data_IF_980369448223
#
_entry.id   IF_980369448223
#
_cell.length_a   1.000
_cell.length_b   1.000
_cell.length_c   1.000
_cell.angle_alpha   90.00
_cell.angle_beta   90.00
_cell.angle_gamma   90.00
#
_symmetry.space_group_name_H-M   'P 1'
#
loop_
_entity.id
_entity.type
_entity.pdbx_description
1 polymer ?
#
# COMPACT_ATOMS: atom_id res chain seq x y z
N UNK A 1 -60.12 -33.20 6.12
CA UNK A 1 -59.68 -33.08 4.82
C UNK A 1 -58.49 -32.68 5.07
N UNK A 2 -57.85 -33.38 4.16
CA UNK A 2 -56.13 -33.85 4.11
C UNK A 2 -55.31 -33.87 5.14
N UNK A 3 -54.83 -34.57 6.07
CA UNK A 3 -53.78 -35.39 6.11
C UNK A 3 -53.37 -36.26 5.01
N UNK A 4 -51.54 -36.73 5.22
CA UNK A 4 -51.19 -37.56 4.59
C UNK A 4 -50.76 -37.83 3.22
N UNK A 5 -49.38 -36.62 2.91
CA UNK A 5 -48.56 -37.01 1.66
C UNK A 5 -46.80 -36.52 2.02
N UNK A 6 -46.12 -37.26 2.15
CA UNK A 6 -45.76 -38.17 1.11
C UNK A 6 -43.95 -38.62 1.92
N UNK A 7 -44.43 -39.96 2.29
CA UNK A 7 -42.37 -40.23 2.37
C UNK A 7 -43.04 -42.17 1.80
N UNK A 8 -42.62 -42.05 0.67
CA UNK A 8 -42.26 -43.67 0.30
C UNK A 8 -41.66 -44.16 -1.16
N UNK A 9 -40.50 -44.64 -1.57
CA UNK A 9 -40.07 -45.04 -2.40
C UNK A 9 -39.13 -46.16 -1.57
N UNK A 10 -39.73 -47.15 -1.48
CA UNK A 10 -38.92 -48.00 -1.33
C UNK A 10 -38.90 -49.08 -2.44
N UNK A 11 -38.32 -49.60 -2.69
CA UNK A 11 -38.51 -50.71 -3.91
C UNK A 11 -39.02 -52.07 -4.09
N UNK A 12 -40.46 -52.24 -4.35
CA UNK A 12 -41.50 -53.38 -3.95
C UNK A 12 -40.75 -54.92 -4.70
N UNK A 13 -39.73 -55.28 -5.30
CA UNK A 13 -38.80 -56.04 -6.15
C UNK A 13 -37.95 -57.09 -5.52
N UNK A 14 -37.38 -56.49 -4.30
CA UNK A 14 -35.82 -57.06 -4.07
C UNK A 14 -36.83 -58.91 -3.10
N UNK A 15 -36.59 -59.86 -3.78
CA UNK A 15 -36.65 -61.35 -3.09
C UNK A 15 -35.89 -61.42 -1.90
N UNK A 16 -37.00 -61.86 -1.09
CA UNK A 16 -36.99 -62.36 0.64
C UNK A 16 -35.99 -63.58 0.12
N UNK A 17 -34.70 -64.38 0.55
CA UNK A 17 -33.75 -65.37 0.68
C UNK A 17 -34.71 -66.14 2.10
N UNK A 18 -34.63 -66.83 1.79
CA UNK A 18 -34.53 -67.66 3.45
C UNK A 18 -33.39 -67.75 4.15
N UNK A 19 -33.62 -67.84 5.22
CA UNK A 19 -32.45 -68.33 6.22
C UNK A 19 -32.29 -70.19 6.21
N UNK A 20 -31.49 -70.52 5.76
CA UNK A 20 -30.95 -71.76 5.46
C UNK A 20 -29.72 -72.45 6.42
N UNK A 21 -29.88 -73.43 6.90
CA UNK A 21 -29.21 -74.31 8.40
C UNK A 21 -27.73 -74.48 7.97
N UNK A 22 -26.97 -74.59 9.26
CA UNK A 22 -25.63 -75.22 8.76
C UNK A 22 -25.21 -76.48 8.57
N UNK A 23 -24.22 -76.54 7.46
CA UNK A 23 -23.11 -77.74 8.08
C UNK A 23 -21.57 -76.87 8.30
N UNK A 24 -21.79 -77.57 9.94
CA UNK A 24 -19.98 -77.11 10.36
C UNK A 24 -19.63 -77.86 9.33
N UNK A 25 -17.92 -77.22 9.40
CA UNK A 25 -16.79 -78.06 9.16
C UNK A 25 -15.64 -78.18 10.02
N UNK A 26 -14.91 -78.97 10.54
CA UNK A 26 -13.61 -79.49 11.15
C UNK A 26 -12.31 -78.09 11.42
N UNK A 27 -11.49 -77.81 12.33
CA UNK A 27 -10.88 -77.09 12.63
C UNK A 27 -9.26 -77.63 12.23
N UNK A 28 -8.90 -76.65 11.36
CA UNK A 28 -7.17 -76.38 11.03
C UNK A 28 -6.74 -74.40 10.81
N UNK A 29 -5.31 -75.42 10.81
CA UNK A 29 -4.16 -74.70 11.99
C UNK A 29 -4.41 -73.08 11.93
N UNK A 30 -3.42 -72.48 13.62
CA UNK A 30 -3.13 -71.46 13.88
C UNK A 30 -2.45 -71.00 12.56
N UNK A 31 -2.42 -69.91 11.87
CA UNK A 31 -1.78 -69.41 11.16
C UNK A 31 -1.65 -67.95 12.75
N UNK A 32 -0.20 -67.37 12.92
CA UNK A 32 -0.39 -66.30 13.19
C UNK A 32 -0.09 -65.30 12.63
N UNK A 33 -0.97 -63.95 12.92
CA UNK A 33 -1.19 -62.81 12.29
C UNK A 33 0.09 -61.80 12.83
N UNK A 34 0.94 -61.51 12.47
CA UNK A 34 2.26 -60.73 13.05
C UNK A 34 1.22 -59.35 13.15
N UNK A 35 1.13 -58.56 14.37
CA UNK A 35 0.65 -57.40 14.53
C UNK A 35 1.69 -56.44 13.83
N UNK A 36 1.36 -56.16 12.55
CA UNK A 36 2.08 -55.02 11.78
C UNK A 36 1.64 -53.63 12.45
N UNK A 37 2.42 -53.25 13.21
CA UNK A 37 2.56 -51.99 14.02
C UNK A 37 2.60 -50.98 12.84
N UNK A 38 1.62 -49.95 12.50
CA UNK A 38 1.30 -49.11 11.62
C UNK A 38 1.77 -47.77 12.40
N UNK A 39 3.36 -47.67 12.19
CA UNK A 39 3.88 -46.24 12.32
C UNK A 39 3.27 -44.96 12.30
N UNK A 40 2.90 -43.97 13.01
CA UNK A 40 2.68 -42.77 12.42
C UNK A 40 3.74 -42.20 11.36
N UNK A 41 2.99 -41.61 10.54
CA UNK A 41 3.76 -41.05 9.26
C UNK A 41 5.07 -40.02 9.63
N UNK A 42 6.38 -40.25 10.08
CA UNK A 42 6.98 -39.13 10.16
C UNK A 42 7.01 -37.98 9.14
N UNK A 43 6.79 -36.89 10.40
CA UNK A 43 6.93 -35.05 9.98
C UNK A 43 8.41 -34.94 9.05
N UNK A 44 8.22 -34.98 7.60
CA UNK A 44 9.39 -35.02 7.18
C UNK A 44 9.73 -33.14 6.92
N UNK A 45 11.05 -32.88 7.93
CA UNK A 45 11.94 -31.30 7.92
C UNK A 45 12.29 -31.57 6.47
N UNK A 46 12.35 -30.53 5.63
CA UNK A 46 12.85 -30.61 4.73
C UNK A 46 14.39 -29.76 5.10
N UNK A 47 15.57 -30.92 4.43
CA UNK A 47 16.79 -30.86 4.75
C UNK A 47 17.48 -29.74 3.89
N UNK A 48 17.31 -29.37 2.85
CA UNK A 48 17.72 -28.99 2.13
C UNK A 48 17.16 -26.84 1.52
N UNK A 49 17.02 -27.07 2.06
CA UNK A 49 17.02 -24.78 1.32
C UNK A 49 17.82 -24.61 0.48
N UNK A 50 17.47 -23.68 -0.31
CA UNK A 50 18.55 -23.67 -1.69
C UNK A 50 20.09 -22.48 -0.80
N UNK A 51 21.01 -21.91 -1.23
CA UNK A 51 22.31 -21.44 -0.55
C UNK A 51 21.93 -20.25 -0.22
N UNK A 52 21.49 -20.28 1.10
CA UNK A 52 20.99 -18.58 1.82
C UNK A 52 21.60 -17.43 0.55
N UNK A 53 23.14 -17.61 0.08
CA UNK A 53 23.44 -16.40 -0.50
C UNK A 53 22.33 -15.65 -2.13
N UNK A 54 22.03 -16.66 -2.39
CA UNK A 54 21.35 -16.36 -3.43
C UNK A 54 19.87 -15.80 -3.47
N UNK A 55 19.37 -15.92 -2.34
CA UNK A 55 18.74 -15.33 -1.46
C UNK A 55 19.02 -13.72 -1.07
N UNK A 56 19.92 -14.14 -0.04
CA UNK A 56 20.75 -12.21 -0.31
C UNK A 56 20.88 -11.72 -1.21
N UNK A 57 21.56 -11.95 -2.64
CA UNK A 57 21.88 -11.84 -3.63
C UNK A 57 20.95 -11.41 -4.55
N UNK A 58 19.50 -11.87 -4.39
CA UNK A 58 18.21 -11.27 -4.96
C UNK A 58 17.52 -10.18 -3.87
N UNK A 59 17.56 -10.25 -3.26
CA UNK A 59 17.32 -9.44 -2.23
C UNK A 59 18.24 -7.93 -2.27
N UNK A 60 19.05 -8.17 -2.54
CA UNK A 60 20.03 -6.80 -2.60
C UNK A 60 20.09 -6.36 -4.20
N UNK A 61 19.82 -7.17 -5.14
CA UNK A 61 19.45 -7.07 -6.60
C UNK A 61 18.26 -6.26 -6.75
N UNK A 62 16.93 -6.79 -5.54
CA UNK A 62 16.02 -5.78 -5.31
C UNK A 62 15.86 -4.92 -5.03
N UNK A 63 16.75 -4.36 -3.51
CA UNK A 63 16.90 -3.22 -3.02
C UNK A 63 17.63 -2.16 -3.89
N UNK A 64 18.70 -2.90 -4.51
CA UNK A 64 19.41 -1.91 -5.82
C UNK A 64 18.15 -1.34 -6.64
N UNK A 65 17.20 -2.18 -7.14
CA UNK A 65 16.20 -1.63 -8.07
C UNK A 65 15.58 -0.99 -7.52
N UNK A 66 14.99 -1.02 -6.57
CA UNK A 66 13.96 -0.19 -5.51
C UNK A 66 14.41 0.87 -5.58
N UNK A 67 15.46 1.09 -4.89
CA UNK A 67 16.21 2.33 -4.68
C UNK A 67 16.76 3.16 -6.04
N UNK A 68 16.64 2.59 -7.22
CA UNK A 68 16.68 2.58 -8.06
C UNK A 68 15.27 3.32 -8.87
N UNK A 69 13.97 2.95 -8.30
CA UNK A 69 12.44 3.02 -8.51
C UNK A 69 12.37 4.41 -7.39
N UNK A 70 13.33 4.62 -6.50
CA UNK A 70 12.91 5.72 -5.30
C UNK A 70 14.24 6.59 -5.58
N UNK A 71 14.50 6.37 -6.81
CA UNK A 71 15.17 7.64 -7.57
C UNK A 71 14.40 8.32 -8.16
N UNK A 72 13.82 9.78 -8.04
CA UNK A 72 12.67 10.41 -7.85
C UNK A 72 12.48 10.78 -9.35
N UNK A 73 12.70 10.43 -10.27
CA UNK A 73 12.58 10.44 -11.74
C UNK A 73 11.13 10.78 -12.36
N UNK A 74 10.85 11.79 -12.72
CA UNK A 74 10.13 12.46 -12.80
C UNK A 74 9.08 11.71 -14.30
N UNK A 75 8.12 11.40 -13.95
CA UNK A 75 7.34 10.55 -15.05
C UNK A 75 7.02 11.42 -15.83
N UNK A 76 7.66 12.23 -16.85
CA UNK A 76 7.10 13.06 -17.31
C UNK A 76 6.72 12.27 -19.10
N UNK A 77 7.16 11.08 -19.10
CA UNK A 77 6.82 10.72 -20.45
C UNK A 77 5.91 9.18 -20.14
N UNK A 78 4.90 8.91 -21.28
CA UNK A 78 4.04 8.14 -21.05
C UNK A 78 5.09 6.39 -21.42
N UNK A 79 5.68 7.00 -22.15
CA UNK A 79 7.51 5.45 -22.00
C UNK A 79 7.65 4.83 -21.05
N UNK A 80 7.88 5.82 -19.59
CA UNK A 80 8.14 5.80 -18.31
C UNK A 80 7.68 4.79 -17.64
N UNK A 81 6.07 5.52 -17.47
CA UNK A 81 4.67 4.78 -17.04
C UNK A 81 4.93 3.07 -17.63
N UNK A 82 5.26 2.98 -19.41
CA UNK A 82 5.37 1.70 -20.01
C UNK A 82 6.82 1.18 -19.45
N UNK A 83 7.70 1.76 -19.31
CA UNK A 83 9.13 0.94 -18.72
C UNK A 83 8.27 0.68 -17.32
N UNK A 84 8.21 0.98 -16.49
CA UNK A 84 7.79 1.00 -15.82
C UNK A 84 6.69 -0.43 -15.54
N UNK A 85 5.88 -0.05 -16.57
CA UNK A 85 4.68 -1.57 -16.29
C UNK A 85 5.87 -2.78 -17.42
N UNK A 86 7.07 -2.52 -17.97
CA UNK A 86 7.24 -3.57 -18.48
C UNK A 86 8.23 -3.68 -17.51
N UNK A 87 8.69 -3.43 -16.56
CA UNK A 87 9.75 -3.65 -15.41
C UNK A 87 8.60 -4.25 -14.56
N UNK A 88 7.97 -3.93 -13.95
CA UNK A 88 7.28 -4.43 -13.00
C UNK A 88 6.53 -6.61 -13.48
N UNK A 89 6.29 -6.16 -15.08
CA UNK A 89 6.10 -7.60 -15.61
C UNK A 89 6.81 -8.36 -16.29
N UNK A 90 8.34 -7.91 -15.99
CA UNK A 90 9.62 -9.15 -15.83
C UNK A 90 10.05 -9.11 -14.56
N UNK A 91 9.75 -8.20 -13.09
CA UNK A 91 9.59 -9.21 -12.24
C UNK A 91 9.00 -9.61 -11.62
N UNK A 92 7.41 -9.80 -12.41
CA UNK A 92 6.59 -10.79 -11.84
C UNK A 92 6.91 -12.07 -12.37
N UNK A 93 7.32 -11.59 -13.76
CA UNK A 93 7.75 -13.05 -14.08
C UNK A 93 9.20 -13.85 -14.12
N UNK A 94 10.61 -13.20 -13.26
CA UNK A 94 11.66 -13.52 -12.83
C UNK A 94 11.30 -14.24 -11.16
N UNK A 95 10.16 -13.42 -10.81
CA UNK A 95 9.54 -13.94 -9.45
C UNK A 95 9.00 -15.22 -9.33
N UNK A 96 7.93 -15.23 -10.84
CA UNK A 96 7.16 -16.71 -11.21
C UNK A 96 7.92 -17.87 -11.57
N UNK A 97 8.69 -17.73 -12.44
CA UNK A 97 9.60 -18.69 -12.80
C UNK A 97 11.12 -19.01 -11.61
N UNK A 98 11.25 -18.34 -10.82
CA UNK A 98 11.76 -19.15 -9.77
C UNK A 98 11.00 -19.97 -8.63
N UNK A 99 9.54 -19.32 -8.65
CA UNK A 99 8.41 -20.08 -8.00
C UNK A 99 7.93 -21.12 -8.77
N UNK A 100 8.28 -21.18 -10.17
CA UNK A 100 8.26 -22.58 -11.10
C UNK A 100 9.44 -23.62 -10.35
N UNK A 101 10.55 -23.19 -10.42
CA UNK A 101 12.09 -23.85 -10.35
C UNK A 101 11.63 -24.43 -9.01
N UNK A 102 11.40 -23.66 -7.78
CA UNK A 102 11.26 -23.76 -6.65
C UNK A 102 10.48 -25.36 -6.33
N UNK A 103 9.17 -25.32 -7.11
CA UNK A 103 8.02 -26.28 -7.23
C UNK A 103 8.45 -27.55 -7.38
N UNK A 104 9.08 -27.24 -8.60
CA UNK A 104 9.85 -28.49 -10.05
C UNK A 104 10.82 -28.97 -8.40
N UNK A 105 11.70 -28.22 -8.24
CA UNK A 105 12.45 -29.26 -7.49
C UNK A 105 12.44 -29.67 -6.17
N UNK A 106 11.22 -29.25 -5.45
CA UNK A 106 10.35 -30.12 -4.61
C UNK A 106 9.52 -31.18 -5.04
N UNK A 107 9.10 -31.10 -6.63
CA UNK A 107 8.77 -32.16 -6.74
C UNK A 107 9.34 -33.33 -7.15
N UNK A 108 10.95 -32.74 -8.15
CA UNK A 108 12.16 -33.81 -8.13
C UNK A 108 12.54 -34.10 -7.04
N UNK A 109 12.35 -33.56 -5.77
CA UNK A 109 13.49 -34.03 -4.47
C UNK A 109 12.60 -34.82 -3.88
N UNK A 110 11.02 -35.25 -3.85
CA UNK A 110 10.35 -36.27 -3.56
C UNK A 110 11.13 -37.16 -2.87
N UNK A 111 11.21 -38.13 -2.00
CA UNK A 111 12.17 -39.41 -1.60
C UNK A 111 11.19 -40.17 -1.57
N UNK A 112 10.57 -40.74 -2.31
CA UNK A 112 9.62 -41.91 -2.50
C UNK A 112 9.34 -42.87 -3.83
N UNK A 113 9.56 -42.44 -5.06
CA UNK A 113 9.81 -42.79 -6.42
C UNK A 113 11.18 -42.63 -7.00
N UNK A 114 11.96 -43.62 -7.07
CA UNK A 114 13.35 -43.69 -7.49
C UNK A 114 13.11 -43.89 -9.23
N UNK A 115 11.80 -44.55 -9.73
CA UNK A 115 11.50 -44.23 -10.66
C UNK A 115 10.06 -43.30 -11.15
N UNK A 116 10.87 -42.35 -11.32
CA UNK A 116 10.21 -40.90 -11.65
C UNK A 116 9.16 -41.13 -13.07
N UNK A 117 9.45 -41.91 -13.85
CA UNK A 117 8.51 -42.68 -14.93
C UNK A 117 9.29 -44.09 -14.48
N UNK A 118 8.25 -45.04 -14.57
CA UNK A 118 8.60 -46.24 -15.02
C UNK A 118 7.71 -45.90 -16.41
N UNK A 119 8.86 -46.31 -17.31
CA UNK A 119 8.38 -46.58 -18.72
C UNK A 119 7.61 -47.61 -19.15
N UNK A 120 6.59 -47.94 -18.50
CA UNK A 120 5.24 -48.16 -19.29
C UNK A 120 4.48 -47.23 -19.65
N UNK A 121 3.70 -47.59 -20.79
CA UNK A 121 3.48 -46.33 -22.08
C UNK A 121 1.67 -46.17 -21.14
N UNK A 122 1.68 -46.32 -19.80
CA UNK A 122 0.67 -46.01 -19.51
C UNK A 122 0.30 -44.09 -19.36
N UNK A 123 -1.22 -43.91 -19.98
CA UNK A 123 -1.21 -42.43 -20.02
C UNK A 123 -1.13 -41.80 -18.64
N UNK A 124 -0.60 -41.30 -18.02
CA UNK A 124 -0.40 -40.34 -16.79
C UNK A 124 -2.33 -40.50 -16.48
N UNK A 125 -2.38 -40.81 -14.91
CA UNK A 125 -3.67 -40.75 -14.66
C UNK A 125 -4.07 -39.42 -14.58
N UNK A 126 -5.64 -38.97 -14.67
CA UNK A 126 -6.14 -37.75 -15.03
C UNK A 126 -5.60 -37.02 -13.61
N UNK A 127 -5.95 -37.54 -12.36
CA UNK A 127 -5.54 -36.87 -11.00
C UNK A 127 -4.38 -36.67 -10.64
N UNK A 128 -2.94 -37.02 -11.47
CA UNK A 128 -2.05 -36.69 -11.11
C UNK A 128 -1.37 -35.19 -11.97
N UNK A 129 -2.45 -35.10 -12.98
CA UNK A 129 -2.21 -34.03 -13.99
C UNK A 129 -3.26 -32.58 -12.98
N UNK A 130 -4.08 -33.35 -12.18
CA UNK A 130 -4.42 -32.40 -11.76
C UNK A 130 -4.33 -31.60 -9.98
N UNK A 131 -3.64 -32.72 -9.71
CA UNK A 131 -2.29 -32.30 -8.45
C UNK A 131 -1.34 -31.11 -8.84
N UNK A 132 -0.53 -31.71 -9.68
CA UNK A 132 0.22 -30.65 -9.93
C UNK A 132 -0.17 -29.38 -10.62
N UNK A 133 -1.36 -29.22 -11.37
CA UNK A 133 -2.08 -27.94 -11.67
C UNK A 133 -2.36 -27.32 -10.80
N UNK A 134 -3.17 -27.64 -9.53
CA UNK A 134 -3.01 -27.09 -8.24
C UNK A 134 -2.18 -26.67 -7.47
N UNK A 135 -0.93 -27.43 -7.00
CA UNK A 135 0.13 -26.88 -6.45
C UNK A 135 0.42 -25.32 -7.22
N UNK A 136 0.80 -25.43 -8.64
CA UNK A 136 1.17 -24.46 -9.45
C UNK A 136 0.14 -23.44 -8.76
N UNK A 137 -1.09 -23.44 -8.90
CA UNK A 137 -2.00 -22.21 -8.80
C UNK A 137 -1.59 -21.65 -7.36
N UNK A 138 -1.35 -22.76 -6.44
CA UNK A 138 -1.04 -22.07 -5.27
C UNK A 138 -0.14 -21.22 -4.60
N UNK A 139 0.88 -21.40 -5.62
CA UNK A 139 2.61 -20.92 -5.31
C UNK A 139 2.27 -19.38 -6.01
N UNK A 140 1.15 -19.81 -7.14
CA UNK A 140 1.03 -18.20 -8.26
C UNK A 140 0.24 -17.29 -6.97
N UNK A 141 -0.51 -18.13 -6.34
CA UNK A 141 -1.91 -17.33 -5.20
C UNK A 141 -1.12 -16.28 -3.87
N UNK A 142 0.30 -17.22 -3.89
CA UNK A 142 0.86 -16.81 -2.68
C UNK A 142 2.04 -15.43 -3.14
N UNK A 143 2.18 -15.54 -4.26
CA UNK A 143 2.87 -14.82 -5.27
C UNK A 143 2.76 -13.56 -5.26
N UNK A 144 1.10 -13.20 -5.55
CA UNK A 144 0.57 -12.12 -6.00
C UNK A 144 -0.09 -11.70 -4.64
N UNK A 145 0.29 -12.58 -3.58
CA UNK A 145 -0.30 -11.78 -2.16
C UNK A 145 1.18 -11.21 -1.53
N UNK A 146 2.24 -12.08 -1.68
CA UNK A 146 3.22 -11.43 -0.96
C UNK A 146 3.54 -10.06 -1.65
N UNK A 147 3.93 -9.86 -2.95
CA UNK A 147 3.95 -8.91 -3.76
C UNK A 147 2.93 -7.85 -3.60
N UNK A 148 1.78 -7.83 -3.66
CA UNK A 148 0.50 -7.03 -2.99
C UNK A 148 1.22 -6.80 -1.48
N UNK A 149 1.13 -7.37 -0.93
CA UNK A 149 1.37 -6.77 0.45
C UNK A 149 3.01 -6.01 0.71
N UNK A 150 4.04 -6.15 -0.16
CA UNK A 150 5.36 -5.31 -0.19
C UNK A 150 4.77 -4.22 -1.21
N UNK A 151 3.98 -4.29 -1.65
CA UNK A 151 3.64 -2.74 -2.29
C UNK A 151 2.68 -2.18 -1.43
N UNK A 152 1.67 -2.78 -0.74
CA UNK A 152 1.09 -2.13 0.34
C UNK A 152 1.78 -1.28 1.37
N UNK A 153 3.22 -2.11 1.96
CA UNK A 153 4.19 -1.76 2.96
C UNK A 153 4.78 -0.37 2.15
N UNK A 154 5.19 -0.36 0.76
CA UNK A 154 6.00 0.53 0.12
C UNK A 154 5.04 1.84 0.01
N UNK A 155 4.07 1.28 -0.38
CA UNK A 155 2.58 2.36 0.07
C UNK A 155 2.43 3.32 1.14
N UNK A 156 2.13 2.19 2.37
CA UNK A 156 2.33 2.31 3.35
C UNK A 156 3.70 3.79 3.98
N UNK A 157 4.78 3.30 3.35
CA UNK A 157 6.19 4.07 3.93
C UNK A 157 6.09 5.46 3.10
N UNK A 158 5.97 5.77 1.65
CA UNK A 158 6.18 6.52 1.44
C UNK A 158 4.73 7.78 1.71
N UNK A 159 3.59 7.36 2.00
CA UNK A 159 2.58 8.04 2.70
C UNK A 159 2.72 8.58 3.55
N UNK A 160 3.59 7.45 5.26
CA UNK A 160 3.82 7.88 5.83
C UNK A 160 4.92 9.13 6.22
N UNK A 161 6.04 9.04 4.74
CA UNK A 161 7.06 9.91 4.90
C UNK A 161 6.23 11.11 4.10
N UNK A 162 5.43 10.90 3.54
CA UNK A 162 4.71 12.19 2.93
C UNK A 162 3.59 12.68 3.84
N UNK A 163 3.14 12.42 4.95
CA UNK A 163 2.01 12.82 5.88
C UNK A 163 3.23 13.35 6.78
N UNK A 164 4.42 12.74 7.46
CA UNK A 164 5.27 13.27 7.69
C UNK A 164 5.79 14.98 7.97
N UNK A 165 6.12 14.24 6.21
CA UNK A 165 6.51 15.68 5.67
C UNK A 165 5.33 17.07 5.74
N UNK A 166 3.87 16.71 5.65
CA UNK A 166 3.08 17.35 5.26
C UNK A 166 2.72 17.82 7.30
N UNK A 167 2.62 17.06 7.89
CA UNK A 167 2.36 17.42 9.41
C UNK A 167 3.31 17.83 9.88
N UNK A 168 4.28 17.83 9.76
CA UNK A 168 6.02 18.51 10.00
C UNK A 168 5.57 19.88 9.40
N UNK A 169 5.04 20.24 8.10
CA UNK A 169 5.06 21.34 7.58
C UNK A 169 4.21 22.52 7.89
N UNK A 170 2.65 22.05 8.14
CA UNK A 170 2.20 22.60 8.64
C UNK A 170 2.30 22.95 10.51
N UNK A 171 2.52 22.08 11.23
CA UNK A 171 2.62 22.13 12.36
C UNK A 171 4.39 23.46 12.60
N UNK A 172 5.25 23.35 11.05
CA UNK A 172 6.21 23.64 11.73
C UNK A 172 5.55 25.25 10.72
N UNK A 173 4.82 25.57 10.11
CA UNK A 173 4.61 27.17 9.62
C UNK A 173 3.53 27.83 10.66
N UNK A 174 2.72 26.66 11.61
CA UNK A 174 1.67 27.16 12.24
C UNK A 174 2.57 27.70 13.61
N UNK A 175 3.58 26.82 14.14
CA UNK A 175 3.88 27.17 15.24
C UNK A 175 4.92 28.37 14.92
N UNK A 176 5.35 28.61 13.79
CA UNK A 176 6.58 29.49 13.40
C UNK A 176 5.41 30.91 13.52
N UNK A 177 3.94 30.87 12.54
CA UNK A 177 3.50 31.86 12.26
C UNK A 177 2.93 32.45 13.99
N UNK A 178 2.46 31.47 15.28
CA UNK A 178 1.98 32.12 16.62
C UNK A 178 3.66 32.53 17.06
N UNK A 179 4.71 32.13 17.02
CA UNK A 179 5.76 32.50 17.80
C UNK A 179 6.32 34.25 17.13
N UNK A 180 6.00 33.97 15.45
CA UNK A 180 6.06 35.39 15.06
C UNK A 180 5.23 36.74 15.20
N UNK A 181 3.95 36.34 15.92
CA UNK A 181 2.96 37.14 15.95
C UNK A 181 3.07 37.45 17.41
N UNK A 182 3.52 36.60 18.16
CA UNK A 182 3.91 36.90 19.91
C UNK A 182 4.62 37.48 19.77
N UNK A 183 6.16 37.79 18.82
CA UNK A 183 7.68 38.75 18.84
C UNK A 183 7.02 40.07 18.55
N UNK A 184 6.19 40.04 17.51
CA UNK A 184 5.93 41.33 16.90
C UNK A 184 5.03 41.66 18.09
N UNK A 185 4.03 41.26 18.78
CA UNK A 185 3.20 41.76 20.18
C UNK A 185 3.89 42.18 21.16
N UNK A 186 5.22 41.42 21.84
CA UNK A 186 6.14 41.97 22.17
C UNK A 186 7.20 43.42 21.92
N UNK A 187 7.67 43.18 20.60
CA UNK A 187 8.67 44.52 20.05
C UNK A 187 8.15 44.65 18.44
N UNK A 188 7.19 45.56 18.13
CA UNK A 188 6.92 45.80 17.31
C UNK A 188 8.46 46.16 16.07
N UNK A 189 9.42 46.51 16.50
CA UNK A 189 10.38 47.31 16.29
C UNK A 189 11.23 46.07 15.61
N UNK A 190 10.88 45.67 14.59
CA UNK A 190 11.85 44.27 13.98
C UNK A 190 13.23 44.54 14.15
N UNK A 191 13.47 46.03 13.64
CA UNK A 191 15.37 46.08 14.02
C UNK A 191 15.84 46.00 14.57
N UNK A 192 15.17 45.40 15.78
CA UNK A 192 15.99 45.18 17.40
C UNK A 192 15.86 43.70 17.51
N UNK A 193 15.16 42.88 16.19
CA UNK A 193 14.95 41.58 16.83
C UNK A 193 16.24 40.54 16.99
N UNK A 194 17.37 40.64 15.57
CA UNK A 194 18.56 40.10 15.99
C UNK A 194 19.31 40.14 16.94
N UNK A 195 18.78 41.10 18.13
CA UNK A 195 19.55 41.43 19.38
C UNK A 195 18.72 40.87 20.58
N UNK A 196 17.58 40.24 20.48
CA UNK A 196 16.61 40.19 21.31
C UNK A 196 16.58 37.86 21.33
N UNK A 197 17.27 37.59 22.52
CA UNK A 197 17.68 36.19 22.21
C UNK A 197 16.04 35.33 22.35
N UNK A 198 15.66 34.93 20.98
CA UNK A 198 14.32 33.88 21.03
C UNK A 198 14.85 32.43 21.08
N UNK A 199 15.53 31.89 22.22
CA UNK A 199 16.03 30.19 22.19
C UNK A 199 14.84 29.10 21.32
N UNK A 200 13.60 29.70 21.91
CA UNK A 200 12.40 29.18 21.02
C UNK A 200 12.81 28.88 19.43
N UNK A 201 12.78 29.97 19.10
CA UNK A 201 12.40 30.57 17.87
C UNK A 201 14.43 29.47 16.91
N UNK A 202 15.01 29.66 17.51
CA UNK A 202 16.94 29.63 17.46
C UNK A 202 16.56 27.94 17.59
N UNK A 203 16.07 27.51 18.81
CA UNK A 203 16.25 25.76 18.71
C UNK A 203 15.21 25.40 17.56
N UNK A 204 14.06 26.01 17.19
CA UNK A 204 13.01 25.84 16.00
C UNK A 204 14.14 26.04 15.02
N UNK A 205 14.50 26.58 14.37
CA UNK A 205 15.19 27.17 13.02
C UNK A 205 16.09 26.01 13.04
N UNK A 206 17.35 25.81 13.83
CA UNK A 206 18.71 25.17 13.51
C UNK A 206 17.90 23.71 13.51
N UNK A 207 16.76 23.43 13.96
CA UNK A 207 16.58 22.02 13.84
C UNK A 207 16.60 21.47 12.31
N UNK A 208 16.04 22.42 11.42
CA UNK A 208 16.08 22.41 9.87
C UNK A 208 16.76 23.02 9.20
N UNK A 209 17.73 23.16 9.71
CA UNK A 209 18.96 24.33 9.07
C UNK A 209 19.41 24.98 8.61
N UNK A 210 18.54 26.01 9.52
CA UNK A 210 18.36 27.56 9.14
C UNK A 210 18.74 28.45 10.63
N UNK A 211 19.82 29.14 10.41
CA UNK A 211 20.16 30.45 11.25
C UNK A 211 18.99 31.53 11.64
N UNK A 212 18.57 31.74 12.66
CA UNK A 212 17.42 33.17 13.28
C UNK A 212 18.09 34.21 12.65
N UNK A 213 19.49 34.61 12.95
CA UNK A 213 20.03 35.59 12.69
C UNK A 213 20.36 36.10 11.15
N UNK A 214 20.31 35.06 10.58
CA UNK A 214 20.50 34.97 8.88
C UNK A 214 19.03 35.55 8.46
N UNK A 215 17.78 34.75 8.87
CA UNK A 215 16.55 34.84 8.65
C UNK A 215 16.21 36.76 9.25
N UNK A 216 16.58 36.97 10.06
CA UNK A 216 15.86 38.08 10.40
C UNK A 216 16.98 39.48 9.84
N UNK A 217 18.18 39.30 9.12
CA UNK A 217 18.73 39.95 8.97
C UNK A 217 17.86 39.57 7.29
N UNK A 218 17.70 38.81 6.42
CA UNK A 218 16.61 38.65 4.94
C UNK A 218 15.33 39.51 5.30
N UNK A 219 15.13 39.56 6.53
CA UNK A 219 13.63 40.11 6.85
C UNK A 219 13.95 41.93 7.21
N UNK A 220 14.82 42.19 7.61
CA UNK A 220 15.61 43.65 7.55
C UNK A 220 15.65 44.37 6.62
N UNK A 221 16.57 43.19 5.26
CA UNK A 221 16.86 43.70 4.56
C UNK A 221 15.30 44.01 3.28
N UNK A 222 14.49 43.02 3.48
CA UNK A 222 12.97 42.98 3.26
C UNK A 222 12.41 44.17 3.05
N UNK A 223 12.21 44.43 4.81
CA UNK A 223 11.79 46.19 5.47
C UNK A 223 12.82 47.32 4.73
N UNK A 224 14.16 47.53 4.59
CA UNK A 224 14.10 48.42 4.21
C UNK A 224 14.81 48.39 2.37
N UNK A 225 14.20 47.65 1.73
CA UNK A 225 14.07 47.14 0.06
C UNK A 225 12.61 48.19 -0.28
N UNK A 226 12.72 48.59 -1.40
CA UNK A 226 11.99 49.66 -1.80
C UNK A 226 10.96 49.01 -3.41
N UNK A 227 9.83 49.33 -3.35
CA UNK A 227 9.31 48.98 -4.22
C UNK A 227 9.47 49.95 -5.66
N UNK A 228 9.07 49.41 -6.96
CA UNK A 228 9.61 49.79 -8.26
C UNK A 228 9.16 51.22 -8.67
N UNK A 229 8.23 51.64 -7.23
CA UNK A 229 8.32 53.21 -7.07
C UNK A 229 9.01 54.50 -6.76
N UNK A 230 9.91 53.24 -6.12
CA UNK A 230 11.14 54.00 -4.95
C UNK A 230 10.33 54.54 -3.90
N UNK A 231 8.62 54.09 -3.60
CA UNK A 231 8.30 53.59 -2.18
C UNK A 231 9.15 52.76 -1.25
N UNK A 232 8.88 52.75 0.08
CA UNK A 232 9.65 52.04 1.01
C UNK A 232 8.74 51.06 1.57
N UNK A 233 8.43 49.71 1.36
CA UNK A 233 7.46 48.22 1.67
C UNK A 233 6.21 48.91 2.88
N UNK A 234 5.73 48.65 3.26
CA UNK A 234 4.96 48.98 4.67
C UNK A 234 5.30 47.63 5.36
N UNK A 235 5.48 47.47 6.51
CA UNK A 235 6.07 47.26 7.55
C UNK A 235 5.25 45.55 7.50
N UNK A 236 3.87 45.32 7.29
CA UNK A 236 2.94 44.48 7.27
C UNK A 236 3.27 43.68 5.80
N UNK A 237 3.27 44.43 4.61
CA UNK A 237 3.42 43.77 3.56
C UNK A 237 4.70 43.04 3.64
N UNK A 238 6.21 43.75 4.14
CA UNK A 238 7.43 43.55 4.22
C UNK A 238 7.13 42.41 4.89
N UNK A 239 6.51 41.91 6.32
CA UNK A 239 6.87 40.32 7.30
C UNK A 239 6.02 39.61 5.89
N UNK A 240 4.94 39.95 5.46
CA UNK A 240 4.04 39.01 4.28
C UNK A 240 5.44 38.46 3.38
N UNK A 241 5.98 39.07 2.55
CA UNK A 241 7.02 38.86 1.60
C UNK A 241 8.11 38.21 2.32
N UNK A 242 8.86 38.27 3.17
CA UNK A 242 9.65 37.98 4.05
C UNK A 242 8.83 36.16 4.28
N UNK A 243 7.80 36.27 5.07
CA UNK A 243 7.24 35.16 5.35
C UNK A 243 6.54 34.11 4.38
N UNK A 244 6.51 34.75 2.91
CA UNK A 244 6.42 33.88 1.65
C UNK A 244 7.76 32.79 2.00
N UNK A 245 8.94 33.97 1.42
CA UNK A 245 10.36 33.56 0.80
C UNK A 245 10.91 32.54 1.91
N UNK A 246 10.70 32.72 3.30
CA UNK A 246 11.26 31.93 4.69
C UNK A 246 10.00 30.61 4.46
N UNK A 247 8.68 30.37 3.89
CA UNK A 247 8.25 29.10 3.98
C UNK A 247 8.41 28.47 2.87
N UNK A 248 8.58 29.06 1.39
CA UNK A 248 9.60 28.31 0.35
C UNK A 248 11.03 27.69 1.04
N UNK A 249 11.74 28.49 1.05
CA UNK A 249 13.11 27.75 1.70
C UNK A 249 13.01 26.30 2.76
N UNK A 250 11.99 27.16 3.79
CA UNK A 250 11.54 25.57 4.58
C UNK A 250 11.35 24.12 3.79
N UNK A 251 10.30 24.47 2.65
CA UNK A 251 9.86 23.48 1.76
C UNK A 251 10.99 22.97 0.31
N UNK A 252 11.76 24.18 0.29
CA UNK A 252 12.85 23.59 -0.64
C UNK A 252 13.88 22.27 0.55
N UNK A 253 14.22 23.04 1.46
CA UNK A 253 15.61 22.19 2.44
C UNK A 253 14.80 20.59 2.87
N UNK A 254 12.77 21.00 2.90
CA UNK A 254 12.72 19.18 3.36
C UNK A 254 12.49 18.42 2.43
N UNK A 255 12.39 19.17 1.26
CA UNK A 255 12.10 18.15 0.02
C UNK A 255 13.90 17.81 -0.11
N UNK A 256 14.71 18.73 -0.37
CA UNK A 256 15.90 18.22 -0.49
C UNK A 256 16.53 17.43 0.41
N UNK A 257 15.83 17.43 1.70
CA UNK A 257 15.89 15.82 2.72
C UNK A 257 15.30 14.79 2.55
N UNK A 258 13.98 14.86 1.63
CA UNK A 258 13.61 13.71 1.47
C UNK A 258 13.98 13.13 -0.53
N UNK A 259 14.05 14.21 -1.02
CA UNK A 259 14.70 13.56 -2.20
C UNK A 259 16.29 13.48 -2.44
N UNK A 260 16.83 12.58 -2.93
CA UNK A 260 17.99 11.70 -2.59
C UNK A 260 19.08 12.70 -4.27
N UNK A 261 17.56 12.91 -5.31
CA UNK A 261 18.26 13.25 -6.39
C UNK A 261 18.05 14.56 -6.98
N UNK A 262 17.88 14.98 -5.59
CA UNK A 262 18.26 17.03 -5.07
C UNK A 262 16.59 17.69 -6.00
N UNK A 263 17.32 18.51 -6.20
CA UNK A 263 15.92 19.78 -6.96
C UNK A 263 16.54 20.05 -8.04
N UNK A 264 15.49 19.98 -9.32
CA UNK A 264 15.53 19.90 -11.02
C UNK A 264 16.39 21.69 -10.84
N UNK A 265 16.76 21.56 -11.99
CA UNK A 265 17.94 22.75 -11.96
C UNK A 265 17.09 24.10 -12.42
N UNK A 266 15.97 23.65 -13.26
CA UNK A 266 14.64 24.97 -13.35
C UNK A 266 13.82 24.77 -12.71
N UNK A 267 13.33 24.11 -11.63
CA UNK A 267 13.10 24.25 -9.99
C UNK A 267 13.70 25.39 -9.21
N UNK A 268 15.41 25.03 -9.05
CA UNK A 268 15.98 25.65 -8.87
C UNK A 268 16.03 26.88 -8.87
N UNK A 269 16.45 27.57 -10.01
CA UNK A 269 16.43 28.73 -10.80
C UNK A 269 14.96 29.47 -10.51
N UNK A 270 13.76 28.93 -10.57
CA UNK A 270 12.66 29.41 -10.23
C UNK A 270 12.99 30.20 -9.04
N UNK A 271 12.94 29.32 -8.01
CA UNK A 271 13.36 29.63 -6.36
C UNK A 271 14.36 30.38 -6.00
N UNK A 272 15.24 30.53 -6.94
CA UNK A 272 16.29 31.33 -6.75
C UNK A 272 15.78 33.13 -7.01
N UNK A 273 15.11 32.84 -8.47
CA UNK A 273 14.31 34.20 -9.28
C UNK A 273 13.23 34.84 -8.05
N UNK A 274 12.39 33.59 -7.42
CA UNK A 274 11.55 33.94 -6.45
C UNK A 274 12.44 34.90 -5.32
N UNK A 275 13.20 34.20 -4.55
CA UNK A 275 14.26 34.86 -3.40
C UNK A 275 14.71 36.39 -4.11
N UNK A 276 14.84 36.77 -5.43
CA UNK A 276 15.78 37.71 -6.00
C UNK A 276 14.65 38.83 -6.51
N UNK A 277 13.54 38.18 -6.91
CA UNK A 277 12.67 39.65 -7.59
C UNK A 277 11.40 39.95 -6.48
N UNK A 278 11.35 40.89 -5.86
CA UNK A 278 10.99 41.04 -4.35
C UNK A 278 9.75 41.64 -5.30
N UNK A 279 9.27 42.60 -6.44
CA UNK A 279 8.27 42.75 -6.99
C UNK A 279 7.06 41.66 -7.32
N UNK A 280 7.76 40.47 -7.87
CA UNK A 280 7.22 39.39 -7.72
C UNK A 280 6.67 39.03 -6.77
N UNK A 281 7.19 38.75 -5.43
CA UNK A 281 6.63 38.18 -4.25
C UNK A 281 5.60 39.31 -3.86
N UNK A 282 5.88 40.68 -3.95
CA UNK A 282 4.90 41.84 -3.61
C UNK A 282 3.37 41.30 -4.48
N UNK A 283 3.48 41.34 -5.51
CA UNK A 283 2.32 41.08 -6.75
C UNK A 283 1.84 39.27 -5.83
N UNK A 284 2.34 38.85 -5.69
CA UNK A 284 1.96 37.18 -4.98
C UNK A 284 1.00 37.28 -3.73
N UNK A 285 1.50 38.03 -3.00
CA UNK A 285 1.07 38.45 -1.32
C UNK A 285 -0.06 39.16 -1.44
N UNK A 286 -0.48 40.49 -2.76
CA UNK A 286 -1.63 40.70 -3.15
C UNK A 286 -2.38 39.93 -3.60
N UNK A 287 -2.31 39.36 -4.57
CA UNK A 287 -3.29 38.53 -5.32
C UNK A 287 -3.66 37.36 -4.29
N UNK A 288 -2.76 36.66 -3.58
CA UNK A 288 -3.12 35.59 -3.05
C UNK A 288 -4.17 34.77 -2.15
N UNK A 289 -5.16 36.41 -1.49
CA UNK A 289 -5.89 36.71 -0.98
C UNK A 289 -7.40 36.78 -2.09
N UNK A 290 -7.00 37.02 -2.95
CA UNK A 290 -8.62 37.11 -3.93
C UNK A 290 -8.07 35.65 -4.92
N UNK A 291 -7.22 35.76 -5.70
CA UNK A 291 -7.34 34.69 -7.13
C UNK A 291 -5.51 34.08 -6.68
N UNK A 292 -5.46 32.98 -5.48
CA UNK A 292 -4.26 32.23 -5.13
C UNK A 292 -3.45 31.54 -6.62
N UNK A 293 -4.92 31.55 -7.90
CA UNK A 293 -4.46 31.02 -8.81
C UNK A 293 -3.76 31.89 -9.79
N UNK A 294 -2.97 32.55 -9.64
CA UNK A 294 -2.69 34.11 -10.33
C UNK A 294 -1.09 34.01 -9.80
N UNK A 295 -0.68 33.49 -8.29
CA UNK A 295 0.44 33.80 -7.71
C UNK A 295 1.46 33.08 -8.44
N UNK A 296 2.76 33.14 -8.18
CA UNK A 296 3.84 32.42 -8.73
C UNK A 296 4.00 31.50 -7.97
N UNK A 297 3.67 31.09 -6.72
CA UNK A 297 3.85 30.56 -5.52
C UNK A 297 3.31 29.22 -5.62
N UNK A 298 1.53 29.68 -5.55
CA UNK A 298 0.48 29.27 -5.75
C UNK A 298 0.28 27.97 -6.84
N UNK A 299 0.68 29.47 -7.72
CA UNK A 299 -0.11 28.44 -9.14
C UNK A 299 -0.35 27.13 -9.34
N UNK A 300 -1.42 26.75 -9.70
CA UNK A 300 -1.62 25.42 -10.01
C UNK A 300 -2.34 24.60 -10.99
N UNK A 301 -2.44 25.94 -12.00
CA UNK A 301 -3.55 25.67 -12.81
C UNK A 301 -2.26 24.33 -14.23
N UNK A 302 -3.16 23.77 -14.26
CA UNK A 302 -3.17 22.92 -15.43
C UNK A 302 -3.33 23.72 -17.13
N UNK A 303 -2.93 24.43 -17.18
CA UNK A 303 -2.45 24.84 -18.32
C UNK A 303 -2.21 24.24 -19.95
N UNK A 304 -2.00 23.17 -19.68
CA UNK A 304 -1.57 22.41 -21.19
C UNK A 304 -0.57 23.05 -21.61
N UNK A 305 0.72 22.73 -21.20
CA UNK A 305 2.36 22.63 -22.28
C UNK A 305 3.80 22.91 -21.06
N UNK A 306 3.40 23.63 -20.01
CA UNK A 306 4.81 24.06 -19.02
C UNK A 306 4.28 23.96 -18.07
N UNK A 307 4.87 22.89 -16.72
CA UNK A 307 5.16 22.86 -15.39
C UNK A 307 5.68 24.17 -14.96
N UNK A 308 4.76 25.68 -14.74
CA UNK A 308 5.62 26.87 -14.37
C UNK A 308 5.57 27.15 -12.97
N UNK A 309 5.66 26.18 -11.75
CA UNK A 309 4.79 25.89 -10.59
C UNK A 309 6.41 25.73 -9.44
N UNK A 310 6.88 26.29 -8.64
CA UNK A 310 7.39 25.79 -7.78
C UNK A 310 7.33 25.24 -6.72
N UNK A 311 5.68 25.24 -5.77
CA UNK A 311 5.44 24.70 -5.07
C UNK A 311 4.85 23.23 -5.77
N UNK A 312 4.17 23.18 -6.78
CA UNK A 312 3.62 22.65 -7.48
C UNK A 312 4.42 21.81 -7.90
N UNK A 313 5.51 22.14 -8.86
CA UNK A 313 6.26 21.24 -9.16
C UNK A 313 6.90 20.28 -7.95
N UNK A 314 7.30 20.97 -6.83
CA UNK A 314 7.65 20.15 -5.63
C UNK A 314 7.11 19.55 -5.10
N UNK A 315 5.95 19.06 -5.30
CA UNK A 315 4.52 18.38 -4.74
C UNK A 315 3.54 17.44 -5.49
N UNK A 316 3.66 17.74 -7.22
CA UNK A 316 3.14 17.18 -8.11
C UNK A 316 3.51 15.39 -7.98
N UNK A 317 4.52 15.32 -8.33
CA UNK A 317 5.37 13.61 -7.95
C UNK A 317 4.41 13.08 -6.96
N UNK A 318 5.08 13.36 -5.72
CA UNK A 318 4.12 12.64 -4.67
C UNK A 318 2.80 12.72 -4.32
N UNK A 319 1.98 13.75 -5.25
CA UNK A 319 1.05 13.59 -4.77
C UNK A 319 -0.11 12.72 -5.85
N UNK A 320 0.49 12.97 -7.65
CA UNK A 320 0.12 11.88 -8.43
C UNK A 320 0.42 10.47 -7.59
N UNK A 321 1.92 10.22 -7.44
CA UNK A 321 2.18 8.88 -6.84
C UNK A 321 0.46 8.54 -5.61
N UNK A 322 0.41 9.55 -4.38
CA UNK A 322 0.02 9.28 -3.21
C UNK A 322 -1.47 8.48 -4.41
N UNK A 323 -2.18 9.49 -4.77
CA UNK A 323 -3.39 9.18 -5.91
C UNK A 323 -3.42 7.68 -6.15
N UNK A 324 -2.18 7.85 -7.17
CA UNK A 324 -2.41 6.00 -7.92
C UNK A 324 -2.25 5.18 -7.06
N UNK A 325 -1.48 5.31 -5.63
CA UNK A 325 -1.07 4.30 -4.67
C UNK A 325 -2.51 3.40 -3.98
N UNK A 326 -3.55 4.27 -3.85
CA UNK A 326 -5.08 4.34 -3.55
C UNK A 326 -5.45 3.03 -4.48
N UNK A 327 -5.71 3.61 -5.60
CA UNK A 327 -6.51 3.25 -6.81
C UNK A 327 -5.35 1.43 -6.82
N UNK A 328 -3.54 1.38 -6.87
CA UNK A 328 -3.48 0.22 -7.70
C UNK A 328 -3.60 -0.51 -5.92
N UNK A 329 -3.65 -0.14 -5.03
CA UNK A 329 -4.03 -0.99 -3.39
C UNK A 329 -5.39 -1.50 -3.67
N UNK A 330 -6.46 -1.22 -4.61
CA UNK A 330 -7.97 -1.37 -4.74
C UNK A 330 -7.79 -2.29 -5.33
N UNK A 331 -7.19 -1.99 -6.87
CA UNK A 331 -7.55 -2.93 -8.14
C UNK A 331 -6.77 -4.24 -7.99
N UNK A 332 -5.45 -3.94 -7.14
CA UNK A 332 -4.80 -5.58 -6.70
C UNK A 332 -5.45 -5.83 -5.38
N UNK A 333 -6.05 -5.76 -4.43
CA UNK A 333 -6.88 -6.42 -3.66
C UNK A 333 -8.12 -6.81 -4.57
N UNK A 334 -9.06 -6.31 -5.23
CA UNK A 334 -9.93 -6.63 -6.29
C UNK A 334 -9.37 -7.88 -6.93
N UNK A 335 -8.38 -8.06 -7.43
CA UNK A 335 -7.93 -8.69 -8.54
C UNK A 335 -7.38 -9.93 -7.67
N UNK A 336 -6.66 -10.25 -6.63
CA UNK A 336 -6.35 -11.12 -6.22
C UNK A 336 -7.74 -11.80 -5.79
N UNK A 337 -9.00 -11.26 -5.08
CA UNK A 337 -10.41 -11.56 -4.81
C UNK A 337 -10.80 -12.46 -5.87
N UNK A 338 -10.54 -11.95 -7.13
CA UNK A 338 -11.41 -12.64 -7.83
C UNK A 338 -10.44 -14.26 -8.67
N UNK A 339 -9.16 -13.73 -8.44
CA UNK A 339 -8.63 -15.02 -8.88
C UNK A 339 -8.34 -15.84 -8.07
N UNK A 340 -8.60 -15.59 -6.72
CA UNK A 340 -8.94 -16.80 -5.38
C UNK A 340 -10.71 -16.92 -5.87
N UNK A 341 -11.49 -16.58 -5.95
CA UNK A 341 -13.54 -16.45 -6.29
C UNK A 341 -12.90 -17.69 -7.24
N UNK A 342 -12.24 -17.94 -8.96
CA UNK A 342 -12.20 -18.46 -10.18
C UNK A 342 -10.97 -19.79 -9.58
N UNK A 343 -10.65 -20.00 -8.65
CA UNK A 343 -9.94 -20.52 -8.38
C UNK A 343 -11.07 -22.15 -7.39
N UNK A 344 -11.50 -21.14 -6.39
CA UNK A 344 -12.28 -22.12 -5.41
C UNK A 344 -13.66 -22.39 -5.94
N UNK A 345 -13.98 -22.00 -7.61
CA UNK A 345 -15.33 -22.93 -8.60
C UNK A 345 -14.08 -23.68 -9.38
N UNK A 346 -13.51 -23.46 -9.80
CA UNK A 346 -12.83 -24.44 -10.59
C UNK A 346 -12.38 -25.42 -10.61
N UNK A 347 -11.42 -25.54 -8.94
CA UNK A 347 -10.37 -26.34 -8.50
C UNK A 347 -11.41 -27.53 -7.58
N UNK A 348 -12.74 -27.74 -7.65
CA UNK A 348 -13.11 -28.70 -6.62
C UNK A 348 -14.60 -28.38 -7.08
N UNK A 349 -15.08 -29.71 -7.10
CA UNK A 349 -16.35 -30.57 -7.77
C UNK A 349 -17.16 -30.55 -6.13
N UNK A 350 -16.64 -30.36 -4.34
CA UNK A 350 -16.61 -30.51 -3.35
C UNK A 350 -16.57 -29.11 -3.04
N UNK A 351 -18.01 -28.28 -2.54
CA UNK A 351 -17.52 -26.63 -1.60
C UNK A 351 -16.63 -26.57 -0.76
N UNK A 352 -15.35 -25.83 -1.18
CA UNK A 352 -14.30 -25.41 -0.11
C UNK A 352 -15.20 -24.51 0.87
N UNK A 353 -14.30 -24.59 1.85
CA UNK A 353 -14.94 -24.04 3.57
C UNK A 353 -15.70 -22.83 2.73
N UNK A 354 -16.67 -22.70 4.25
CA UNK A 354 -17.66 -21.25 3.85
C UNK A 354 -16.93 -20.49 4.01
N UNK A 355 -16.00 -20.74 5.31
CA UNK A 355 -14.95 -19.63 5.55
C UNK A 355 -14.46 -18.91 4.62
N UNK A 356 -13.71 -19.92 3.78
CA UNK A 356 -12.63 -19.14 2.71
C UNK A 356 -13.58 -18.42 1.90
N UNK A 357 -14.69 -18.42 1.05
CA UNK A 357 -15.46 -17.94 0.55
C UNK A 357 -15.57 -16.61 1.23
N UNK A 358 -15.56 -16.18 2.67
CA UNK A 358 -15.87 -15.20 3.55
C UNK A 358 -15.00 -14.18 3.25
N UNK A 359 -13.69 -15.24 3.25
CA UNK A 359 -12.22 -14.34 3.84
C UNK A 359 -12.09 -13.54 1.84
N UNK A 360 -12.45 -14.30 0.79
CA UNK A 360 -12.49 -13.63 -0.24
C UNK A 360 -13.16 -12.44 -0.83
N UNK A 361 -14.74 -12.58 -0.21
CA UNK A 361 -15.62 -11.33 -0.47
C UNK A 361 -15.34 -10.23 0.23
N UNK A 362 -14.67 -10.42 1.69
CA UNK A 362 -14.32 -9.16 2.28
C UNK A 362 -13.36 -8.38 1.79
N UNK A 363 -11.95 -9.30 1.28
CA UNK A 363 -10.74 -8.90 0.59
C UNK A 363 -11.42 -8.35 -0.88
N UNK A 364 -12.32 -8.34 -1.60
CA UNK A 364 -13.11 -8.06 -2.84
C UNK A 364 -13.74 -6.73 -2.37
N UNK A 365 -14.55 -6.64 -1.14
CA UNK A 365 -14.93 -5.44 -0.78
C UNK A 365 -14.36 -4.30 -0.22
N UNK A 366 -13.60 -4.74 0.38
CA UNK A 366 -11.91 -3.90 0.69
C UNK A 366 -11.37 -3.23 -0.63
N UNK A 367 -11.13 -4.22 -1.49
CA UNK A 367 -10.91 -3.59 -2.77
C UNK A 367 -11.32 -2.56 -3.17
N UNK A 368 -12.39 -3.23 -3.19
CA UNK A 368 -13.32 -2.34 -4.18
C UNK A 368 -14.13 -1.04 -2.95
N UNK A 369 -13.92 -1.33 -2.06
CA UNK A 369 -13.98 0.59 -1.16
C UNK A 369 -12.73 1.24 -1.55
N UNK A 370 -11.61 0.45 -1.72
CA UNK A 370 -10.16 1.45 -2.02
C UNK A 370 -10.21 1.64 -3.33
N UNK A 371 -10.93 1.15 -4.65
CA UNK A 371 -11.56 1.74 -6.13
C UNK A 371 -12.27 3.03 -5.37
N UNK A 372 -13.40 2.59 -4.55
CA UNK A 372 -14.40 3.91 -4.67
C UNK A 372 -13.97 5.13 -3.92
N UNK A 373 -12.60 5.12 -3.45
CA UNK A 373 -11.82 6.46 -2.93
C UNK A 373 -11.26 6.82 -3.91
N UNK A 374 -11.12 6.34 -4.79
CA UNK A 374 -10.49 7.33 -6.05
C UNK A 374 -11.45 8.20 -6.80
N UNK A 375 -13.28 7.97 -5.64
CA UNK A 375 -14.49 8.56 -6.89
C UNK A 375 -13.96 10.14 -5.65
N UNK A 376 -13.11 10.13 -4.81
CA UNK A 376 -12.77 11.26 -3.74
C UNK A 376 -11.73 12.48 -4.72
N UNK A 377 -11.58 11.74 -5.63
CA UNK A 377 -10.80 12.85 -6.69
C UNK A 377 -11.63 13.20 -7.61
N UNK A 378 -13.18 13.16 -7.50
CA UNK A 378 -14.22 14.27 -8.53
C UNK A 378 -14.32 15.13 -7.47
N UNK A 379 -14.36 16.15 -8.61
CA UNK A 379 -14.39 17.79 -7.98
C UNK A 379 -13.75 18.81 -9.16
N UNK A 380 -14.28 20.11 -9.15
CA UNK A 380 -13.96 21.12 -10.24
C UNK A 380 -12.56 21.37 -10.46
N UNK A 381 -11.44 21.63 -8.75
CA UNK A 381 -10.70 21.77 -8.83
C UNK A 381 -9.41 20.50 -8.58
N UNK A 382 -8.51 19.81 -9.10
CA UNK A 382 -7.86 18.96 -9.27
C UNK A 382 -6.88 19.17 -8.61
N UNK A 383 -6.34 20.47 -8.15
CA UNK A 383 -5.36 21.22 -6.94
C UNK A 383 -5.79 21.07 -5.97
N UNK A 384 -4.28 20.84 -4.80
CA UNK A 384 -4.28 21.07 -3.69
C UNK A 384 -4.78 22.76 -2.93
N UNK A 385 -4.26 23.85 -3.58
CA UNK A 385 -4.47 24.84 -3.36
C UNK A 385 -5.37 25.20 -3.98
N UNK A 386 -6.54 25.95 -3.48
CA UNK A 386 -7.92 26.85 -4.32
C UNK A 386 -8.42 27.92 -3.18
N UNK A 387 -8.88 28.58 -3.94
CA UNK A 387 -9.47 30.41 -3.48
C UNK A 387 -10.38 29.61 -2.60
N UNK A 388 -10.13 30.09 -0.95
CA UNK A 388 -11.23 30.00 -0.09
C UNK A 388 -12.60 29.86 0.00
N UNK A 389 -13.53 30.85 -1.08
CA UNK A 389 -14.68 30.68 -1.59
C UNK A 389 -14.73 29.22 -2.12
N UNK A 390 -14.22 28.75 -3.08
CA UNK A 390 -13.79 27.61 -3.64
C UNK A 390 -13.22 26.62 -3.14
N UNK A 391 -12.98 26.64 -2.24
CA UNK A 391 -13.08 25.20 -1.22
C UNK A 391 -14.05 24.24 -1.55
N UNK A 392 -15.23 24.48 -1.39
CA UNK A 392 -16.72 23.61 -1.63
C UNK A 392 -16.47 23.23 -2.95
N UNK A 393 -15.40 23.04 -4.03
CA UNK A 393 -15.56 22.84 -5.13
C UNK A 393 -14.31 21.77 -5.39
N UNK A 394 -12.90 21.99 -4.29
CA UNK A 394 -11.70 21.42 -4.17
C UNK A 394 -12.38 19.75 -4.01
N UNK A 395 -11.40 18.89 -5.07
CA UNK A 395 -11.44 17.46 -5.39
C UNK A 395 -11.72 16.25 -3.41
N UNK A 396 -12.52 16.02 -3.07
CA UNK A 396 -12.51 15.43 -1.84
C UNK A 396 -11.64 14.47 -1.39
N UNK A 397 -10.91 14.36 -2.40
CA UNK A 397 -9.41 13.92 -1.51
C UNK A 397 -8.71 14.50 -1.09
N UNK A 398 -9.01 16.00 -1.49
CA UNK A 398 -8.10 16.76 -0.41
C UNK A 398 -8.52 17.53 0.56
N UNK A 399 -9.43 17.72 0.75
CA UNK A 399 -10.35 17.70 2.46
C UNK A 399 -10.55 16.55 2.98
N UNK A 400 -9.88 15.29 2.47
CA UNK A 400 -9.94 13.92 3.11
C UNK A 400 -8.68 13.89 3.54
N UNK A 401 -7.45 14.41 2.57
CA UNK A 401 -6.16 14.81 3.34
C UNK A 401 -6.16 15.79 4.78
N UNK A 402 -6.50 16.80 4.47
CA UNK A 402 -6.48 17.69 5.49
C UNK A 402 -7.20 17.87 6.89
N UNK A 403 -8.35 16.35 6.28
CA UNK A 403 -8.85 16.05 7.78
C UNK A 403 -8.26 15.50 9.11
N UNK A 404 -6.77 14.92 8.89
CA UNK A 404 -6.06 14.19 9.53
C UNK A 404 -6.65 12.65 9.64
N UNK A 405 -7.67 12.67 9.32
CA UNK A 405 -8.36 11.03 9.25
C UNK A 405 -8.05 10.19 8.53
N UNK A 406 -7.64 10.09 7.37
CA UNK A 406 -7.22 9.64 6.01
C UNK A 406 -5.95 8.43 6.73
N UNK A 407 -5.36 8.55 7.60
CA UNK A 407 -4.65 7.54 8.42
C UNK A 407 -5.19 6.42 9.52
N UNK A 408 -5.65 7.82 10.18
CA UNK A 408 -7.01 6.76 11.12
C UNK A 408 -8.02 5.72 10.27
N UNK A 409 -9.14 6.22 9.63
CA UNK A 409 -9.55 5.60 8.76
C UNK A 409 -9.36 4.43 8.02
N UNK A 410 -7.99 4.36 7.35
CA UNK A 410 -7.42 3.23 6.44
C UNK A 410 -6.87 2.18 7.82
N UNK A 411 -6.36 2.92 8.37
CA UNK A 411 -5.61 1.85 9.90
C UNK A 411 -6.86 1.12 10.42
N UNK A 412 -8.19 1.55 10.65
CA UNK A 412 -9.14 1.37 11.31
C UNK A 412 -9.71 -0.10 10.41
N UNK A 413 -10.11 0.63 8.87
CA UNK A 413 -10.32 -0.53 7.68
C UNK A 413 -9.44 -1.53 7.68
N UNK A 414 -8.30 -1.73 7.73
CA UNK A 414 -7.68 -2.86 7.49
C UNK A 414 -7.45 -3.74 9.07
N UNK A 415 -7.32 -2.85 10.34
CA UNK A 415 -7.59 -3.10 11.57
C UNK A 415 -9.33 -4.43 11.32
N UNK A 416 -10.22 -3.77 11.23
CA UNK A 416 -11.89 -4.21 10.82
C UNK A 416 -11.37 -5.71 10.22
N UNK A 417 -10.79 -5.40 8.75
CA UNK A 417 -10.64 -6.51 8.00
C UNK A 417 -10.00 -8.08 8.85
N UNK A 418 -8.56 -7.46 9.70
CA UNK A 418 -8.16 -8.13 9.96
C UNK A 418 -8.52 -9.65 11.44
N UNK A 419 -9.39 -8.49 11.88
CA UNK A 419 -10.30 -9.12 13.41
C UNK A 419 -11.73 -9.95 12.54
N UNK A 420 -11.90 -9.63 11.28
CA UNK A 420 -12.93 -10.74 10.64
C UNK A 420 -12.02 -11.74 9.82
N UNK A 421 -10.84 -11.48 9.38
CA UNK A 421 -10.35 -12.75 9.08
C UNK A 421 -9.41 -13.61 10.07
N UNK A 422 -9.45 -13.46 10.81
CA UNK A 422 -8.49 -14.17 12.48
C UNK A 422 -10.02 -14.86 12.84
N UNK A 423 -11.31 -14.08 13.33
CA UNK A 423 -12.40 -14.42 13.44
C UNK A 423 -12.79 -15.96 12.67
N UNK A 424 -12.48 -15.57 11.49
CA UNK A 424 -13.23 -16.64 10.29
C UNK A 424 -12.38 -17.92 10.42
N UNK A 425 -10.43 -17.82 10.50
CA UNK A 425 -9.75 -18.81 10.31
C UNK A 425 -9.81 -19.23 11.73
N UNK A 426 -10.03 -19.35 13.14
CA UNK A 426 -10.27 -19.65 14.37
C UNK A 426 -11.53 -20.18 13.94
N UNK A 427 -13.01 -19.92 13.74
CA UNK A 427 -14.23 -20.83 13.37
C UNK A 427 -13.77 -21.98 12.53
N UNK A 428 -12.81 -22.15 11.22
CA UNK A 428 -12.65 -22.95 10.77
C UNK A 428 -11.77 -23.91 11.16
N UNK A 429 -11.01 -23.25 12.25
CA UNK A 429 -9.91 -24.20 13.35
C UNK A 429 -11.08 -25.36 13.97
N UNK A 430 -12.08 -24.71 14.71
CA UNK A 430 -13.03 -25.11 15.47
C UNK A 430 -14.01 -26.38 14.66
N UNK A 431 -14.21 -25.77 13.65
CA UNK A 431 -14.91 -27.00 12.66
C UNK A 431 -14.36 -27.68 12.26
N UNK A 432 -13.34 -28.14 11.88
CA UNK A 432 -12.44 -28.83 11.68
C UNK A 432 -12.01 -30.33 12.64
N UNK A 433 -11.78 -29.27 13.78
CA UNK A 433 -11.68 -30.15 15.33
C UNK A 433 -12.83 -30.86 15.73
N UNK A 434 -14.09 -30.28 15.37
CA UNK A 434 -15.43 -30.99 15.33
C UNK A 434 -15.42 -32.00 14.34
N UNK A 435 -15.58 -32.23 13.17
CA UNK A 435 -15.39 -33.23 12.12
C UNK A 435 -14.00 -33.98 12.24
N UNK A 436 -13.36 -33.75 13.45
CA UNK A 436 -12.15 -34.77 13.42
C UNK A 436 -12.93 -35.47 14.80
N UNK A 437 -13.11 -34.93 15.63
CA UNK A 437 -13.86 -35.96 17.01
C UNK A 437 -14.97 -36.85 16.04
N UNK A 438 -15.81 -36.29 15.50
CA UNK A 438 -16.88 -37.29 14.95
C UNK A 438 -16.55 -38.19 14.73
N UNK A 439 -15.22 -38.13 13.25
CA UNK A 439 -15.31 -38.99 13.09
C UNK A 439 -13.79 -39.68 13.46
N UNK A 440 -13.38 -39.95 14.63
CA UNK A 440 -12.49 -40.48 15.97
C UNK A 440 -13.81 -41.53 16.56
N UNK A 441 -15.26 -40.94 16.46
CA UNK A 441 -16.32 -41.52 17.31
C UNK A 441 -16.20 -40.78 18.67
N UNK A 442 -15.36 -39.72 18.99
CA UNK A 442 -15.50 -39.41 20.29
C UNK A 442 -16.46 -38.60 20.73
N UNK A 443 -17.76 -38.37 19.45
CA UNK A 443 -18.88 -37.32 19.85
C UNK A 443 -20.02 -37.70 21.00
N UNK A 444 -19.48 -39.41 21.42
CA UNK A 444 -20.34 -39.82 22.46
C UNK A 444 -19.42 -39.75 24.21
N UNK A 445 -18.31 -38.77 24.06
CA UNK A 445 -17.56 -39.07 25.33
C UNK A 445 -17.74 -37.84 25.92
N UNK A 446 -18.48 -37.42 26.85
CA UNK A 446 -19.14 -36.33 27.91
C UNK A 446 -17.58 -35.71 28.52
#
# INVERSE_FOLDING_TARGET
MHEQWRQLSRNPFEPKLKPELEPKPEPKPESESESESVQPPEQFELKYPGPEWFHLFYDLAWAASFSSLTGNGNFDYPLDMLNYFLFFTAVLWMWASQSYMGCLQQLLASPGETTLFPTDNNPLTPEGYTEGKKAHLWILALAIALTATRIIHLAQYLRVTYYSFWSSWLKTAHTFNNEIRALIAINPNVIEWPNIPNPSMESFLIRRGFDWKEEVQNLIYTLESTTADGQLIDPALATEVWMKRFSLSVMLKLFQDFNLEGVPDDLQRRFDDYHTNLTQVIYDVKIMATNPNESEYFQLIWSGSTPNQILGGLLDGPLISTRCIIGFAGVVLTSLSLIAFVHSELGSATPRDRHERRVIIIRFFMGLVLCLLLLLNVGKYQEFFVPEDEMVYRAGVFRWFEAFWVLPTIAIAYGIQFLIEISSAERAKCETKKEERVREGEENRP
#
